data_IF_808123676556
#
_entry.id   IF_808123676556
#
_cell.length_a   1.000
_cell.length_b   1.000
_cell.length_c   1.000
_cell.angle_alpha   90.00
_cell.angle_beta   90.00
_cell.angle_gamma   90.00
#
_symmetry.space_group_name_H-M   'P 1'
#
loop_
_entity.id
_entity.type
_entity.pdbx_description
1 polymer ?
#
# COMPACT_ATOMS: atom_id res chain seq x y z
N UNK A 1 10.03 -47.85 90.09
CA UNK A 1 11.06 -48.79 89.41
C UNK A 1 11.07 -48.70 88.16
N UNK A 2 12.27 -48.06 87.29
CA UNK A 2 12.17 -48.21 85.74
C UNK A 2 12.02 -47.07 84.95
N UNK A 3 13.15 -46.14 84.84
CA UNK A 3 12.58 -45.21 83.79
C UNK A 3 11.89 -45.39 81.96
N UNK A 4 11.66 -44.25 81.54
CA UNK A 4 11.21 -44.14 80.32
C UNK A 4 12.07 -43.51 79.57
N UNK A 5 12.12 -44.04 78.50
CA UNK A 5 13.25 -43.42 77.34
C UNK A 5 12.62 -42.60 76.44
N UNK A 6 13.33 -41.60 76.17
CA UNK A 6 12.92 -40.25 75.52
C UNK A 6 13.45 -41.02 73.93
N UNK A 7 12.30 -40.63 73.29
CA UNK A 7 12.70 -41.04 71.83
C UNK A 7 12.85 -39.48 71.14
N UNK A 8 13.46 -38.44 70.77
CA UNK A 8 13.66 -37.63 69.90
C UNK A 8 12.91 -37.75 68.50
N UNK A 9 12.41 -37.40 68.08
CA UNK A 9 12.31 -37.44 66.38
C UNK A 9 12.52 -35.87 65.97
N UNK A 10 14.15 -36.26 65.05
CA UNK A 10 14.51 -34.98 64.39
C UNK A 10 13.13 -34.92 63.16
N UNK A 11 13.00 -33.56 62.70
CA UNK A 11 12.20 -33.14 61.78
C UNK A 11 13.12 -32.72 61.21
N UNK A 12 13.02 -33.30 59.92
CA UNK A 12 14.18 -32.64 58.42
C UNK A 12 12.76 -31.47 57.53
N UNK A 13 13.41 -30.20 57.95
CA UNK A 13 12.78 -29.38 56.99
C UNK A 13 13.47 -29.40 55.83
N UNK A 14 12.72 -29.95 54.78
CA UNK A 14 13.40 -29.77 53.01
C UNK A 14 12.88 -28.45 52.64
N UNK A 15 13.46 -27.35 52.83
CA UNK A 15 13.37 -25.86 52.16
C UNK A 15 13.55 -26.46 50.46
N UNK A 16 12.37 -26.00 49.86
CA UNK A 16 12.29 -26.24 48.74
C UNK A 16 12.05 -24.60 48.27
N UNK A 17 13.69 -24.55 47.62
CA UNK A 17 14.27 -23.20 47.12
C UNK A 17 13.28 -23.25 46.29
N UNK A 18 12.38 -22.43 45.76
CA UNK A 18 11.54 -21.73 44.32
C UNK A 18 12.58 -21.00 43.62
N UNK A 19 13.47 -21.16 42.52
CA UNK A 19 13.82 -20.81 41.66
C UNK A 19 13.29 -20.00 40.66
N UNK A 20 12.82 -19.24 41.02
CA UNK A 20 12.35 -17.91 40.17
C UNK A 20 13.16 -17.80 38.97
N UNK A 21 12.80 -18.50 38.04
CA UNK A 21 13.65 -17.86 36.81
C UNK A 21 13.30 -16.81 35.85
N UNK A 22 13.76 -15.70 36.75
CA UNK A 22 13.38 -14.46 36.06
C UNK A 22 13.62 -14.38 34.35
N UNK A 23 12.40 -14.37 33.56
CA UNK A 23 11.94 -14.02 32.25
C UNK A 23 12.58 -12.92 32.34
N UNK A 24 13.11 -12.43 31.83
CA UNK A 24 14.04 -11.32 31.33
C UNK A 24 12.84 -10.79 30.28
N UNK A 25 12.81 -9.26 30.01
CA UNK A 25 11.31 -9.00 28.86
C UNK A 25 12.16 -9.94 27.84
N UNK A 26 11.00 -10.72 27.69
CA UNK A 26 11.19 -11.38 25.88
C UNK A 26 11.39 -10.19 25.16
N UNK A 27 12.24 -10.07 23.95
CA UNK A 27 12.38 -9.30 23.35
C UNK A 27 11.41 -9.93 22.69
N UNK A 28 10.73 -8.70 22.28
CA UNK A 28 9.27 -9.33 21.00
C UNK A 28 10.05 -9.57 20.08
N UNK A 29 9.35 -10.41 19.80
CA UNK A 29 9.64 -11.03 18.35
C UNK A 29 9.49 -9.89 17.04
N UNK A 30 9.45 -9.52 16.32
CA UNK A 30 10.08 -9.08 15.00
C UNK A 30 9.03 -9.11 14.07
N UNK A 31 7.80 -8.46 14.47
CA UNK A 31 6.44 -8.78 13.86
C UNK A 31 6.81 -8.98 12.26
N UNK A 32 5.82 -10.07 11.98
CA UNK A 32 5.50 -9.81 10.34
C UNK A 32 4.99 -8.86 9.71
N UNK A 33 5.32 -7.85 8.46
CA UNK A 33 5.07 -7.02 7.92
C UNK A 33 4.60 -7.39 6.52
N UNK A 34 2.91 -7.52 6.17
CA UNK A 34 2.03 -7.54 4.53
C UNK A 34 1.60 -6.13 4.83
N UNK A 35 1.54 -5.52 2.92
CA UNK A 35 1.29 -4.40 2.42
C UNK A 35 0.45 -4.95 1.28
N UNK A 36 -0.93 -4.71 1.42
CA UNK A 36 -1.81 -5.38 0.12
C UNK A 36 -1.81 -3.54 -0.39
N UNK A 37 -1.93 -3.98 -1.95
CA UNK A 37 -2.26 -2.66 -2.82
C UNK A 37 -3.22 -3.08 -3.98
N UNK A 38 -4.56 -2.63 -4.02
CA UNK A 38 -5.24 -2.86 -5.06
C UNK A 38 -4.83 -1.91 -6.13
N UNK A 39 -5.50 -2.04 -7.23
CA UNK A 39 -4.88 -0.74 -8.11
C UNK A 39 -6.28 -0.65 -8.87
N UNK A 40 -6.59 1.14 -9.01
CA UNK A 40 -7.65 1.74 -9.04
C UNK A 40 -8.96 1.70 -8.45
N UNK A 41 -8.89 1.46 -7.29
CA UNK A 41 -10.24 1.18 -6.37
C UNK A 41 -10.32 2.76 -5.06
N UNK A 42 -11.08 2.98 -5.96
CA UNK A 42 -11.61 4.18 -5.12
C UNK A 42 -11.94 4.34 -3.51
N UNK A 43 -11.64 5.30 -3.22
CA UNK A 43 -11.99 6.14 -1.53
C UNK A 43 -13.60 5.37 -1.16
N UNK A 44 -14.61 5.46 -2.16
CA UNK A 44 -15.84 4.93 -1.68
C UNK A 44 -16.12 3.26 -1.89
N UNK A 45 -15.25 2.64 -2.23
CA UNK A 45 -15.56 1.64 -2.40
C UNK A 45 -14.50 0.32 -1.24
N UNK A 46 -15.13 1.00 0.33
CA UNK A 46 -14.38 0.20 1.18
C UNK A 46 -15.72 0.73 2.60
N UNK A 47 -15.95 -0.86 2.59
CA UNK A 47 -17.43 -1.27 2.95
C UNK A 47 -17.48 -0.09 4.36
N UNK A 48 -16.93 -0.37 5.49
CA UNK A 48 -16.74 0.46 6.47
C UNK A 48 -16.17 2.10 6.46
N UNK A 49 -16.11 2.82 5.61
CA UNK A 49 -16.16 4.34 5.41
C UNK A 49 -17.78 4.62 4.88
N UNK A 50 -18.69 3.45 4.35
CA UNK A 50 -20.44 3.79 4.82
C UNK A 50 -20.74 5.05 3.85
N UNK A 51 -20.08 4.89 2.69
CA UNK A 51 -20.22 6.22 1.42
C UNK A 51 -21.28 5.35 0.51
N UNK A 52 -21.42 3.75 0.02
CA UNK A 52 -22.38 3.46 -0.38
C UNK A 52 -22.73 1.96 0.29
N UNK A 53 -24.13 2.24 -0.31
CA UNK A 53 -24.95 0.53 -0.03
C UNK A 53 -24.47 -0.65 -0.54
N UNK A 54 -23.96 -0.47 -1.58
CA UNK A 54 -23.82 -1.58 -2.75
C UNK A 54 -22.35 -2.33 -1.92
N UNK A 55 -21.38 -1.45 -1.73
CA UNK A 55 -20.13 -2.41 -1.18
C UNK A 55 -20.25 -3.63 -0.35
N UNK A 56 -19.61 -4.37 -0.46
CA UNK A 56 -19.69 -5.24 0.29
C UNK A 56 -18.09 -5.96 0.34
N UNK A 57 -17.20 -5.57 1.84
CA UNK A 57 -16.00 -6.06 1.64
C UNK A 57 -15.81 -6.06 3.72
N UNK A 58 -16.20 -7.51 3.89
CA UNK A 58 -16.66 -7.97 4.98
C UNK A 58 -15.22 -7.80 6.21
N UNK A 59 -14.72 -8.59 5.02
CA UNK A 59 -12.77 -9.13 5.78
C UNK A 59 -11.73 -7.54 5.54
N UNK A 60 -12.33 -6.30 4.65
CA UNK A 60 -11.33 -5.84 4.97
C UNK A 60 -11.99 -4.45 5.80
N UNK A 61 -13.38 -4.89 6.48
CA UNK A 61 -14.15 -3.96 7.09
C UNK A 61 -13.53 -4.58 8.96
N UNK A 62 -13.17 -6.36 8.61
CA UNK A 62 -12.67 -6.49 9.69
C UNK A 62 -11.61 -6.35 10.23
N UNK A 63 -10.43 -6.07 9.00
CA UNK A 63 -9.48 -5.63 9.16
C UNK A 63 -8.86 -4.28 9.84
N UNK A 64 -9.36 -3.10 9.02
CA UNK A 64 -10.37 -2.22 9.75
C UNK A 64 -10.59 -2.18 11.41
N UNK A 65 -11.82 -2.79 11.91
CA UNK A 65 -12.33 -2.67 12.73
C UNK A 65 -10.98 -3.62 14.01
N UNK A 66 -10.46 -4.20 13.71
CA UNK A 66 -9.15 -5.04 14.44
C UNK A 66 -7.90 -4.05 14.89
N UNK A 67 -8.18 -2.85 13.76
CA UNK A 67 -6.80 -1.88 13.66
C UNK A 67 -7.36 0.01 13.86
N UNK A 68 -6.72 0.42 12.84
CA UNK A 68 -6.62 2.21 12.42
C UNK A 68 -7.27 1.41 10.72
N UNK A 69 -8.40 2.54 11.07
CA UNK A 69 -9.12 3.09 9.53
C UNK A 69 -8.67 4.61 9.92
N UNK A 70 -8.19 5.17 8.28
CA UNK A 70 -7.85 6.75 8.04
C UNK A 70 -8.49 7.04 7.42
N UNK A 71 -9.68 8.36 7.56
CA UNK A 71 -9.84 8.89 7.56
C UNK A 71 -9.77 9.40 5.83
N UNK A 72 -8.13 10.23 5.93
CA UNK A 72 -7.35 10.90 4.81
C UNK A 72 -6.25 9.91 4.68
N UNK A 73 -6.66 8.56 4.02
CA UNK A 73 -5.10 8.21 3.10
C UNK A 73 -4.89 8.45 2.37
N UNK A 74 -3.66 9.02 1.68
CA UNK A 74 -3.34 9.38 0.45
C UNK A 74 -2.35 8.37 -0.20
N UNK A 75 -2.71 8.27 -1.55
CA UNK A 75 -1.53 7.67 -2.37
C UNK A 75 -0.54 9.06 -2.62
N UNK A 76 0.44 8.90 -2.79
CA UNK A 76 1.95 9.70 -3.55
C UNK A 76 1.66 10.11 -4.44
N UNK A 77 0.64 9.66 -5.81
CA UNK A 77 0.64 10.35 -6.71
C UNK A 77 -0.48 9.82 -7.13
N UNK A 78 -1.23 10.47 -8.62
CA UNK A 78 -2.69 10.43 -8.74
C UNK A 78 -2.63 8.44 -9.66
N UNK A 79 -1.86 8.06 -10.59
CA UNK A 79 -1.60 6.83 -11.43
C UNK A 79 -0.20 5.97 -10.64
N UNK A 80 -0.60 5.24 -11.20
CA UNK A 80 0.07 3.94 -10.56
C UNK A 80 1.54 4.09 -10.37
N UNK A 81 2.68 4.03 -11.53
CA UNK A 81 3.89 3.94 -11.46
C UNK A 81 4.47 4.83 -10.47
N UNK A 82 4.29 6.06 -10.66
CA UNK A 82 4.36 7.19 -9.55
C UNK A 82 4.49 6.81 -8.24
N UNK A 83 3.00 6.38 -7.87
CA UNK A 83 2.56 5.86 -6.64
C UNK A 83 3.43 5.03 -6.21
N UNK A 84 3.24 3.75 -7.02
CA UNK A 84 4.01 2.70 -6.63
C UNK A 84 5.08 2.94 -5.99
N UNK A 85 6.01 3.64 -7.19
CA UNK A 85 7.63 4.11 -6.84
C UNK A 85 7.27 4.87 -5.61
N UNK A 86 6.80 5.65 -5.02
CA UNK A 86 6.84 6.29 -3.78
C UNK A 86 6.68 5.57 -2.66
N UNK A 87 5.59 4.80 -2.85
CA UNK A 87 5.38 3.71 -1.95
C UNK A 87 6.27 2.74 -1.46
N UNK A 88 6.88 2.42 -2.69
CA UNK A 88 8.41 1.57 -2.15
C UNK A 88 9.53 1.98 -1.79
N UNK A 89 9.66 3.23 -2.09
CA UNK A 89 10.98 3.89 -1.39
C UNK A 89 10.61 4.98 -0.52
N UNK A 90 9.39 5.51 0.16
CA UNK A 90 9.27 6.26 0.94
C UNK A 90 9.38 7.96 0.17
N UNK A 91 9.60 7.96 -0.49
CA UNK A 91 10.02 9.40 -0.96
C UNK A 91 9.10 9.98 -2.30
N UNK A 92 9.06 11.38 -2.06
CA UNK A 92 8.12 11.38 -3.63
C UNK A 92 9.19 11.19 -4.92
N UNK A 93 8.05 10.41 -5.59
CA UNK A 93 8.62 9.66 -7.25
C UNK A 93 8.99 10.83 -7.63
N UNK A 94 8.51 12.06 -7.60
CA UNK A 94 9.32 13.53 -8.20
C UNK A 94 10.37 13.66 -8.07
N UNK A 95 11.31 13.40 -6.94
CA UNK A 95 12.45 13.57 -6.45
C UNK A 95 13.73 12.73 -6.84
N UNK A 96 12.80 11.79 -8.04
CA UNK A 96 13.45 10.92 -8.96
C UNK A 96 13.45 10.73 -10.55
N UNK A 97 12.53 11.82 -10.74
CA UNK A 97 11.61 11.83 -11.98
C UNK A 97 11.22 10.89 -12.54
N UNK A 98 10.11 10.72 -11.91
CA UNK A 98 9.17 9.49 -11.83
C UNK A 98 7.73 10.26 -11.64
N UNK A 99 7.09 10.64 -12.79
CA UNK A 99 5.38 11.54 -12.38
C UNK A 99 4.45 10.83 -13.28
N UNK A 100 4.66 10.14 -14.29
CA UNK A 100 3.71 9.66 -14.85
C UNK A 100 4.05 8.26 -15.02
N UNK A 101 2.87 7.12 -15.69
CA UNK A 101 3.24 5.97 -15.72
C UNK A 101 4.05 5.44 -17.36
N UNK A 102 4.08 6.69 -18.20
CA UNK A 102 5.52 6.78 -19.21
C UNK A 102 7.02 6.85 -18.42
N UNK A 103 6.99 6.75 -17.30
CA UNK A 103 8.39 7.38 -16.44
C UNK A 103 8.92 5.75 -16.09
N UNK A 104 9.70 5.74 -15.99
CA UNK A 104 10.32 4.00 -15.46
C UNK A 104 12.00 3.86 -16.44
N UNK A 105 12.38 2.90 -15.84
CA UNK A 105 12.48 2.19 -14.77
C UNK A 105 12.73 2.93 -13.41
N UNK A 106 12.15 2.47 -12.42
CA UNK A 106 12.65 2.54 -10.93
C UNK A 106 14.08 2.94 -10.78
N UNK A 107 15.07 4.06 -10.63
CA UNK A 107 16.37 3.90 -10.62
C UNK A 107 16.78 3.10 -9.79
N UNK A 108 17.68 2.82 -10.28
CA UNK A 108 18.84 1.68 -9.15
C UNK A 108 19.02 1.91 -7.84
N UNK A 109 19.77 3.44 -8.47
CA UNK A 109 20.19 4.06 -6.82
C UNK A 109 19.17 4.64 -6.07
N UNK A 110 17.56 4.41 -5.86
CA UNK A 110 16.52 4.23 -5.02
C UNK A 110 16.46 2.98 -4.57
N UNK A 111 16.77 2.90 -2.81
CA UNK A 111 16.43 1.80 -2.61
C UNK A 111 14.81 1.20 -2.20
N UNK A 112 14.57 0.28 -1.92
CA UNK A 112 13.09 -0.07 -1.72
C UNK A 112 12.67 0.00 -0.53
N UNK A 113 11.57 -0.76 -0.27
CA UNK A 113 10.75 -1.38 1.10
C UNK A 113 11.76 -2.78 0.89
N UNK A 114 11.47 -3.63 -0.23
CA UNK A 114 12.13 -5.03 0.02
C UNK A 114 14.27 -4.52 0.46
N UNK A 115 14.14 -3.81 -0.10
CA UNK A 115 16.12 -3.99 -0.04
C UNK A 115 16.04 -3.09 1.83
N UNK A 116 15.49 -2.82 2.33
CA UNK A 116 15.70 -2.14 4.11
C UNK A 116 15.35 -3.38 4.86
N UNK A 117 13.93 -3.75 4.12
CA UNK A 117 13.30 -4.97 5.50
C UNK A 117 14.28 -6.26 5.19
N UNK A 118 14.51 -6.37 3.80
CA UNK A 118 16.02 -7.65 3.70
C UNK A 118 17.19 -7.24 4.58
N UNK A 119 17.50 -5.51 4.21
CA UNK A 119 18.93 -5.11 5.79
C UNK A 119 18.48 -6.18 6.81
N UNK A 120 17.32 -5.61 7.30
CA UNK A 120 16.86 -5.49 8.52
C UNK A 120 16.51 -7.47 9.00
N UNK A 121 16.75 -7.94 8.29
CA UNK A 121 16.77 -9.46 8.16
C UNK A 121 15.04 -10.20 7.98
N UNK A 122 14.48 -9.25 7.68
CA UNK A 122 13.36 -10.34 6.97
C UNK A 122 13.59 -11.29 5.82
N UNK A 123 12.68 -12.14 5.40
CA UNK A 123 12.49 -12.62 3.94
C UNK A 123 11.50 -12.16 3.15
N UNK A 124 11.74 -11.28 2.32
CA UNK A 124 11.18 -10.62 1.66
C UNK A 124 10.61 -11.09 -0.04
N UNK A 125 9.06 -10.52 0.34
CA UNK A 125 7.93 -11.75 -0.98
C UNK A 125 7.80 -10.54 -1.60
N UNK A 126 7.61 -10.30 -3.10
CA UNK A 126 6.60 -10.11 -3.35
C UNK A 126 5.54 -11.02 -4.70
N UNK A 127 3.93 -10.54 -4.23
CA UNK A 127 3.39 -10.98 -5.03
C UNK A 127 2.33 -10.30 -6.00
N UNK A 128 2.16 -10.51 -6.87
CA UNK A 128 1.26 -9.62 -8.24
C UNK A 128 2.05 -8.19 -8.83
N UNK A 129 0.95 -7.08 -9.19
CA UNK A 129 1.56 -6.47 -9.75
C UNK A 129 2.81 -5.40 -9.62
N UNK A 130 3.95 -5.10 -10.11
CA UNK A 130 5.24 -4.82 -9.93
C UNK A 130 5.46 -3.25 -10.78
N UNK A 131 4.75 -3.04 -11.59
CA UNK A 131 4.81 -1.81 -12.27
C UNK A 131 5.90 -0.63 -12.46
N UNK A 132 7.05 -0.87 -11.61
CA UNK A 132 8.01 -0.06 -11.92
C UNK A 132 9.46 -0.72 -12.10
N UNK A 133 9.53 -1.55 -13.45
CA UNK A 133 10.28 -2.22 -14.00
C UNK A 133 10.28 -1.58 -15.30
N UNK A 134 11.27 -1.96 -16.26
CA UNK A 134 11.03 -0.68 -17.56
C UNK A 134 9.96 -0.94 -18.32
N UNK A 135 9.78 0.24 -18.74
CA UNK A 135 8.12 0.89 -19.50
C UNK A 135 8.94 0.91 -20.52
N UNK A 136 8.58 -0.18 -21.91
CA UNK A 136 9.25 0.37 -23.06
C UNK A 136 8.30 1.51 -23.95
N UNK A 137 9.48 2.58 -22.92
CA UNK A 137 8.84 4.03 -24.13
C UNK A 137 8.69 3.72 -25.26
N UNK A 138 8.79 2.83 -26.54
CA UNK A 138 9.12 2.23 -27.17
C UNK A 138 7.89 1.50 -27.65
N UNK A 139 7.33 1.93 -28.47
CA UNK A 139 6.01 1.08 -28.92
C UNK A 139 6.71 0.51 -30.54
N UNK A 140 7.48 0.50 -30.75
CA UNK A 140 8.31 -0.30 -31.71
C UNK A 140 8.67 -1.68 -31.25
N UNK A 141 9.57 -1.07 -29.70
CA UNK A 141 10.20 -2.42 -28.91
C UNK A 141 8.59 -3.54 -28.08
N UNK A 142 7.97 -2.86 -27.56
CA UNK A 142 6.89 -3.83 -27.53
C UNK A 142 6.04 -4.69 -28.51
N UNK A 143 6.56 -4.10 -29.95
CA UNK A 143 6.02 -4.99 -30.81
C UNK A 143 6.54 -5.90 -31.04
N UNK A 144 7.99 -5.65 -30.98
CA UNK A 144 8.80 -7.09 -31.16
C UNK A 144 8.84 -8.12 -29.91
N UNK A 145 8.25 -7.92 -28.79
CA UNK A 145 8.09 -8.81 -27.76
C UNK A 145 6.89 -9.92 -28.03
N UNK A 146 7.06 -11.03 -27.53
CA UNK A 146 5.73 -12.06 -28.24
C UNK A 146 4.81 -11.45 -26.82
N UNK A 147 3.45 -11.50 -27.29
CA UNK A 147 2.43 -11.30 -26.12
C UNK A 147 2.34 -12.09 -24.63
N UNK A 148 2.77 -13.54 -25.16
CA UNK A 148 2.76 -14.34 -23.81
C UNK A 148 4.34 -14.36 -23.17
N UNK A 149 5.30 -13.41 -23.54
CA UNK A 149 5.86 -12.97 -22.84
C UNK A 149 5.97 -11.51 -21.95
N UNK A 150 5.29 -11.02 -22.29
CA UNK A 150 4.82 -9.71 -21.80
C UNK A 150 4.45 -9.91 -20.02
N UNK A 151 5.26 -9.68 -18.95
CA UNK A 151 3.96 -9.47 -18.02
C UNK A 151 3.38 -8.03 -18.14
N UNK A 152 2.08 -8.77 -17.93
CA UNK A 152 0.92 -7.83 -17.97
C UNK A 152 0.54 -6.78 -16.62
N UNK A 153 0.50 -5.68 -16.77
CA UNK A 153 0.84 -4.47 -16.15
C UNK A 153 2.22 -4.25 -15.48
N UNK A 154 3.27 -4.66 -16.12
CA UNK A 154 4.95 -4.26 -15.86
C UNK A 154 5.36 -3.94 -17.51
N UNK A 155 4.70 -4.03 -18.27
CA UNK A 155 5.14 -4.13 -19.51
C UNK A 155 6.58 -4.66 -20.21
N UNK A 156 6.87 -5.68 -19.02
CA UNK A 156 8.24 -6.19 -18.47
C UNK A 156 8.59 -7.51 -19.17
N UNK A 157 9.51 -8.16 -19.95
CA UNK A 157 9.68 -9.26 -19.59
C UNK A 157 10.45 -10.11 -18.50
N UNK A 158 10.95 -11.55 -18.38
CA UNK A 158 11.63 -12.26 -17.39
C UNK A 158 12.84 -11.89 -17.15
N UNK A 159 13.53 -11.12 -18.01
CA UNK A 159 15.03 -11.17 -18.58
C UNK A 159 15.01 -9.50 -18.19
N UNK A 160 14.02 -8.50 -17.71
CA UNK A 160 14.31 -7.00 -17.32
C UNK A 160 15.03 -7.36 -15.76
N UNK A 161 16.03 -6.44 -16.05
CA UNK A 161 17.02 -6.20 -14.78
C UNK A 161 16.36 -5.19 -13.51
N UNK A 162 15.04 -4.72 -13.62
CA UNK A 162 14.61 -4.04 -12.81
C UNK A 162 13.41 -4.93 -11.98
N UNK A 163 12.90 -6.12 -12.46
CA UNK A 163 12.51 -7.13 -11.63
C UNK A 163 12.60 -7.26 -10.20
N UNK A 164 11.15 -7.66 -9.35
CA UNK A 164 11.85 -7.44 -8.12
C UNK A 164 12.65 -8.34 -7.40
N UNK A 165 13.17 -9.21 -7.71
CA UNK A 165 14.65 -10.16 -7.46
C UNK A 165 15.87 -9.02 -7.29
N UNK A 166 15.63 -7.80 -8.21
CA UNK A 166 17.25 -7.12 -8.00
C UNK A 166 16.48 -5.86 -7.28
N UNK A 167 15.90 -5.84 -6.80
CA UNK A 167 14.94 -4.71 -6.02
C UNK A 167 14.73 -5.17 -4.03
N UNK A 168 15.53 -6.02 -3.89
CA UNK A 168 15.39 -6.08 -2.53
C UNK A 168 14.11 -7.46 -2.25
N UNK A 169 14.13 -8.15 -2.93
CA UNK A 169 12.47 -9.06 -2.66
C UNK A 169 13.24 -10.39 -2.93
N UNK A 170 13.47 -11.25 -1.85
CA UNK A 170 14.16 -12.77 -2.41
C UNK A 170 13.80 -13.80 -2.74
N UNK A 171 11.82 -13.61 -3.08
CA UNK A 171 11.13 -14.40 -3.84
C UNK A 171 9.97 -13.44 -4.53
N UNK A 172 9.68 -14.06 -5.21
CA UNK A 172 8.59 -13.59 -5.86
C UNK A 172 7.93 -14.32 -6.62
N UNK A 173 6.53 -13.77 -7.28
CA UNK A 173 5.29 -13.70 -8.18
C UNK A 173 4.29 -12.88 -8.80
N UNK A 174 5.66 -12.03 -9.44
CA UNK A 174 5.46 -10.90 -10.15
C UNK A 174 4.80 -11.16 -11.09
N UNK A 175 3.67 -10.64 -11.76
CA UNK A 175 2.93 -10.70 -13.11
C UNK A 175 1.36 -9.78 -12.31
N UNK A 176 0.37 -9.21 -13.28
CA UNK A 176 -0.67 -8.71 -12.82
C UNK A 176 -1.89 -9.21 -13.62
N UNK A 177 -1.53 -10.02 -14.59
CA UNK A 177 -2.65 -11.42 -15.10
C UNK A 177 -2.01 -12.18 -15.79
N UNK A 178 -2.02 -13.24 -16.31
CA UNK A 178 -1.64 -14.67 -16.95
C UNK A 178 -0.09 -14.71 -17.08
N UNK A 179 0.48 -13.94 -17.19
CA UNK A 179 2.30 -13.76 -17.35
C UNK A 179 2.59 -14.01 -16.13
N UNK A 180 3.35 -14.18 -15.20
CA UNK A 180 4.48 -14.20 -14.20
C UNK A 180 5.78 -15.04 -14.21
N UNK A 181 6.45 -13.91 -13.86
CA UNK A 181 8.00 -14.02 -12.99
C UNK A 181 7.52 -14.29 -12.10
N UNK A 182 8.35 -15.60 -11.81
CA UNK A 182 8.21 -16.08 -10.49
C UNK A 182 9.81 -16.86 -9.67
N UNK A 183 9.75 -16.83 -8.92
CA UNK A 183 10.82 -17.76 -8.03
C UNK A 183 10.25 -18.63 -7.33
N UNK A 184 8.75 -18.93 -7.32
CA UNK A 184 7.99 -20.29 -6.46
C UNK A 184 7.41 -20.55 -7.00
N UNK A 185 6.46 -21.71 -7.04
CA UNK A 185 5.29 -22.23 -8.10
C UNK A 185 3.72 -22.01 -6.10
N UNK A 186 2.80 -21.98 -6.78
CA UNK A 186 1.73 -22.01 -6.08
C UNK A 186 1.68 -23.30 -4.84
N UNK A 187 2.31 -24.42 -5.47
CA UNK A 187 2.43 -25.53 -4.16
C UNK A 187 3.79 -24.89 -2.96
N UNK A 188 4.10 -23.99 -3.38
CA UNK A 188 5.50 -23.17 -2.81
C UNK A 188 6.60 -24.31 -2.64
N UNK A 189 7.02 -24.69 -3.92
CA UNK A 189 8.20 -24.94 -4.79
C UNK A 189 8.98 -23.66 -4.82
N UNK A 190 10.49 -23.79 -4.62
CA UNK A 190 11.52 -23.05 -5.37
C UNK A 190 11.76 -23.49 -7.06
N UNK A 191 11.84 -22.15 -7.57
CA UNK A 191 12.07 -22.75 -9.05
C UNK A 191 13.53 -22.68 -9.35
N UNK A 192 14.03 -23.35 -9.84
CA UNK A 192 15.35 -23.31 -10.49
C UNK A 192 15.59 -22.38 -11.72
N UNK A 193 16.61 -21.60 -11.13
CA UNK A 193 17.04 -20.53 -12.70
C UNK A 193 16.32 -19.59 -12.74
N UNK A 194 15.53 -19.14 -11.87
CA UNK A 194 14.60 -17.97 -11.79
C UNK A 194 15.09 -16.46 -12.17
N UNK A 195 14.50 -15.65 -12.76
CA UNK A 195 12.87 -15.62 -12.92
C UNK A 195 12.13 -16.74 -14.28
N UNK A 196 11.83 -17.61 -13.55
CA UNK A 196 11.08 -18.40 -14.77
C UNK A 196 9.72 -17.97 -15.03
N UNK A 197 8.77 -17.63 -15.88
CA UNK A 197 7.95 -17.54 -16.81
C UNK A 197 6.60 -18.37 -16.87
N UNK A 198 5.58 -18.54 -15.77
CA UNK A 198 4.49 -18.81 -15.40
C UNK A 198 3.53 -18.22 -16.02
N UNK A 199 3.00 -19.33 -17.06
CA UNK A 199 1.73 -18.94 -17.49
C UNK A 199 0.25 -19.14 -16.99
N UNK A 200 -0.70 -18.77 -15.98
CA UNK A 200 -1.59 -18.86 -15.70
C UNK A 200 -3.07 -18.33 -16.15
N UNK A 201 -4.22 -18.77 -16.70
CA UNK A 201 -5.11 -17.91 -16.97
C UNK A 201 -6.06 -18.11 -16.25
N UNK A 202 -6.13 -18.81 -15.34
CA UNK A 202 -6.98 -18.74 -14.12
C UNK A 202 -7.68 -17.35 -13.55
N UNK A 203 -8.73 -16.92 -12.50
CA UNK A 203 -8.62 -15.96 -12.28
C UNK A 203 -7.90 -15.14 -11.34
N UNK A 204 -7.38 -14.09 -12.30
CA UNK A 204 -5.78 -13.12 -11.47
C UNK A 204 -6.01 -12.74 -9.99
N UNK A 205 -7.11 -12.65 -9.41
CA UNK A 205 -7.07 -12.21 -8.12
C UNK A 205 -6.99 -13.89 -6.95
N UNK A 206 -7.39 -14.49 -7.29
CA UNK A 206 -7.21 -16.40 -6.93
C UNK A 206 -5.73 -16.61 -7.30
N UNK A 207 -5.04 -16.59 -8.36
CA UNK A 207 -3.79 -16.77 -8.68
C UNK A 207 -2.91 -16.26 -7.36
N UNK A 208 -2.94 -14.56 -7.45
CA UNK A 208 -2.20 -13.62 -6.55
C UNK A 208 -2.06 -13.94 -5.35
N UNK A 209 -3.84 -14.25 -4.48
CA UNK A 209 -3.96 -15.15 -3.21
C UNK A 209 -2.83 -16.03 -3.11
N UNK A 210 -3.39 -17.44 -4.28
CA UNK A 210 -2.52 -18.36 -3.47
C UNK A 210 -1.19 -18.31 -3.51
N UNK A 211 -0.30 -17.58 -4.28
CA UNK A 211 0.79 -17.19 -4.50
C UNK A 211 1.36 -16.82 -2.90
N UNK A 212 0.36 -15.38 -2.68
CA UNK A 212 0.59 -14.71 -1.90
C UNK A 212 0.47 -15.84 -0.40
N UNK A 213 -0.53 -16.86 -0.01
CA UNK A 213 -0.56 -17.79 0.83
C UNK A 213 0.52 -19.30 0.72
N UNK A 214 0.95 -19.19 -0.52
CA UNK A 214 2.17 -20.37 -0.79
C UNK A 214 3.55 -19.51 0.12
N UNK A 215 3.84 -18.17 -0.15
CA UNK A 215 4.96 -17.45 0.59
C UNK A 215 4.76 -17.68 2.22
N UNK A 216 3.62 -17.50 2.61
CA UNK A 216 3.05 -17.35 4.13
C UNK A 216 3.12 -18.93 4.40
N UNK A 217 3.23 -19.76 4.00
CA UNK A 217 3.30 -21.28 4.19
C UNK A 217 4.56 -21.50 4.26
N UNK A 218 5.20 -20.99 3.45
CA UNK A 218 6.96 -21.05 3.00
C UNK A 218 7.53 -20.93 4.51
N UNK A 219 7.38 -19.24 4.92
CA UNK A 219 8.24 -18.88 5.65
C UNK A 219 7.43 -18.86 7.09
N UNK A 220 6.36 -19.11 7.57
CA UNK A 220 5.78 -18.94 8.70
C UNK A 220 6.43 -19.69 10.23
N UNK A 221 6.96 -18.83 10.86
CA UNK A 221 7.30 -19.75 11.86
C UNK A 221 8.82 -20.36 11.75
N UNK A 222 9.82 -19.72 10.41
CA UNK A 222 10.91 -19.48 10.42
C UNK A 222 11.47 -18.25 10.89
N UNK A 223 11.55 -17.07 10.01
CA UNK A 223 11.81 -15.79 10.43
C UNK A 223 10.65 -14.89 10.13
N UNK A 224 10.94 -13.29 10.13
CA UNK A 224 10.06 -12.66 10.28
C UNK A 224 10.47 -12.38 8.60
N UNK A 225 9.24 -12.10 8.27
CA UNK A 225 8.46 -12.13 6.78
C UNK A 225 7.97 -10.84 6.42
N UNK A 226 8.59 -10.03 5.35
CA UNK A 226 7.82 -8.74 4.74
C UNK A 226 6.99 -9.31 2.90
N UNK A 227 6.14 -9.53 3.38
CA UNK A 227 4.99 -9.27 2.13
C UNK A 227 4.35 -8.33 0.90
N UNK A 228 4.48 -8.13 -0.26
CA UNK A 228 4.10 -6.61 -0.79
C UNK A 228 2.84 -7.87 -1.90
N UNK A 229 1.90 -7.59 -1.54
CA UNK A 229 0.93 -8.15 -1.98
C UNK A 229 -0.08 -7.02 -3.68
N UNK A 230 0.37 -6.83 -4.56
CA UNK A 230 -0.10 -5.82 -5.74
C UNK A 230 -1.27 -6.62 -5.83
N UNK A 231 -2.44 -6.30 -5.81
CA UNK A 231 -3.89 -6.89 -6.72
C UNK A 231 -3.54 -5.95 -7.86
N UNK A 232 -3.72 -6.91 -8.99
CA UNK A 232 -4.53 -5.96 -10.03
C UNK A 232 -5.94 -5.77 -10.61
N UNK A 233 -6.59 -5.88 -9.39
CA UNK A 233 -7.80 -5.72 -9.34
C UNK A 233 -7.92 -4.49 -8.51
N UNK A 234 -9.50 -3.17 -8.62
CA UNK A 234 -10.42 -3.83 -9.71
C UNK A 234 -9.63 -2.97 -11.56
N UNK A 235 -8.25 -2.79 -11.64
CA UNK A 235 -8.49 -2.61 -12.79
C UNK A 235 -8.74 -3.09 -13.65
N UNK A 236 -9.03 -2.74 -15.19
CA UNK A 236 -9.30 -2.91 -16.06
C UNK A 236 -8.26 -4.63 -16.76
N UNK A 237 -8.36 -5.37 -17.52
CA UNK A 237 -9.78 -5.89 -17.67
C UNK A 237 -11.04 -6.27 -16.48
N UNK A 238 -12.11 -6.30 -16.80
CA UNK A 238 -13.34 -6.31 -15.97
C UNK A 238 -13.93 -7.79 -16.10
N UNK A 239 -13.06 -8.54 -15.25
CA UNK A 239 -13.36 -10.06 -15.85
C UNK A 239 -13.09 -10.67 -14.33
N UNK A 240 -14.03 -10.22 -13.84
CA UNK A 240 -13.99 -11.34 -12.48
C UNK A 240 -14.54 -12.54 -12.65
N UNK A 241 -14.20 -13.69 -11.66
CA UNK A 241 -14.91 -15.03 -11.98
C UNK A 241 -16.33 -15.09 -11.85
N UNK A 242 -16.93 -16.23 -12.35
CA UNK A 242 -18.29 -16.12 -12.69
C UNK A 242 -19.01 -16.25 -11.63
N UNK A 243 -18.81 -16.59 -10.41
CA UNK A 243 -19.80 -16.61 -8.83
C UNK A 243 -20.13 -15.19 -8.61
N UNK A 244 -18.46 -14.25 -8.45
CA UNK A 244 -18.77 -13.21 -7.56
C UNK A 244 -19.45 -12.27 -8.18
N UNK A 245 -19.86 -11.87 -9.89
CA UNK A 245 -20.81 -10.92 -10.05
C UNK A 245 -22.46 -11.61 -9.84
N UNK A 246 -22.10 -12.93 -9.30
CA UNK A 246 -24.12 -12.85 -8.72
C UNK A 246 -24.13 -12.64 -7.56
N UNK A 247 -22.85 -12.10 -6.57
CA UNK A 247 -23.01 -11.73 -5.09
C UNK A 247 -23.87 -9.95 -5.11
N UNK A 248 -23.46 -9.38 -6.64
CA UNK A 248 -23.93 -7.97 -6.69
C UNK A 248 -25.08 -8.10 -7.79
N UNK A 249 -25.96 -9.02 -8.23
CA UNK A 249 -27.08 -9.32 -8.85
C UNK A 249 -28.22 -7.92 -9.22
N UNK A 250 -28.22 -7.24 -7.75
CA UNK A 250 -29.35 -6.16 -7.43
C UNK A 250 -28.99 -4.81 -8.21
N UNK A 251 -27.19 -4.66 -8.49
CA UNK A 251 -26.61 -3.48 -9.11
C UNK A 251 -26.68 -3.65 -10.71
N UNK A 252 -27.72 -2.57 -11.51
CA UNK A 252 -27.89 -2.52 -12.32
C UNK A 252 -26.73 -2.62 -13.36
N UNK A 253 -26.16 -1.12 -13.35
CA UNK A 253 -24.80 -1.13 -14.05
C UNK A 253 -23.80 -2.23 -14.58
N UNK A 254 -23.23 -2.79 -15.46
CA UNK A 254 -22.79 -3.96 -15.01
C UNK A 254 -21.85 -3.99 -14.96
N UNK A 255 -20.81 -3.28 -15.46
CA UNK A 255 -19.51 -2.08 -15.02
C UNK A 255 -19.49 -1.70 -13.64
N UNK A 256 -20.39 -1.26 -13.00
CA UNK A 256 -20.68 -0.66 -11.36
C UNK A 256 -20.41 -2.81 -10.65
N UNK A 257 -21.24 -3.49 -11.31
CA UNK A 257 -21.20 -5.10 -10.31
C UNK A 257 -20.08 -5.55 -11.10
N UNK A 258 -19.39 -5.14 -12.06
CA UNK A 258 -17.99 -6.07 -12.55
C UNK A 258 -17.25 -5.60 -11.41
N UNK A 259 -16.87 -4.26 -11.22
CA UNK A 259 -16.03 -3.73 -10.29
C UNK A 259 -16.22 -4.26 -9.24
N UNK A 260 -17.36 -3.92 -8.50
CA UNK A 260 -17.51 -4.55 -7.38
C UNK A 260 -17.65 -6.24 -7.07
N UNK A 261 -17.51 -6.72 -8.29
CA UNK A 261 -16.70 -8.37 -8.07
C UNK A 261 -15.81 -8.59 -7.86
N UNK A 262 -14.89 -7.50 -8.27
CA UNK A 262 -13.30 -7.44 -8.25
C UNK A 262 -12.86 -7.09 -7.05
N UNK A 263 -13.61 -6.22 -6.29
CA UNK A 263 -13.35 -5.63 -5.04
C UNK A 263 -13.68 -6.69 -3.91
N UNK A 264 -14.61 -7.25 -4.19
CA UNK A 264 -14.92 -8.51 -3.48
C UNK A 264 -13.89 -9.88 -3.53
N UNK A 265 -13.42 -10.06 -4.65
CA UNK A 265 -12.71 -11.10 -4.60
C UNK A 265 -10.93 -10.47 -3.85
N UNK A 266 -10.74 -9.70 -3.69
CA UNK A 266 -9.44 -8.72 -3.34
C UNK A 266 -10.01 -9.23 -1.76
N UNK A 267 -11.25 -8.93 -1.00
CA UNK A 267 -11.64 -9.01 0.03
C UNK A 267 -11.56 -10.25 1.05
N UNK A 268 -12.24 -10.91 -0.52
CA UNK A 268 -11.86 -12.80 -0.09
C UNK A 268 -10.71 -12.94 0.49
N UNK A 269 -9.76 -12.82 -0.66
CA UNK A 269 -8.22 -12.43 -0.57
C UNK A 269 -7.60 -12.29 0.71
N UNK A 270 -7.84 -10.94 1.17
CA UNK A 270 -7.58 -10.60 2.30
C UNK A 270 -7.61 -11.30 3.63
N UNK A 271 -9.30 -11.60 2.90
CA UNK A 271 -9.84 -12.60 4.79
C UNK A 271 -8.92 -14.25 4.70
N UNK A 272 -8.47 -14.85 3.39
CA UNK A 272 -7.77 -16.18 3.55
C UNK A 272 -6.71 -15.48 4.05
N UNK A 273 -5.51 -14.58 3.86
CA UNK A 273 -4.58 -14.32 4.52
C UNK A 273 -4.34 -14.28 5.72
N UNK A 274 -5.52 -13.40 5.73
CA UNK A 274 -5.80 -13.05 7.69
C UNK A 274 -6.21 -14.68 8.40
N UNK A 275 -7.05 -15.48 7.76
CA UNK A 275 -7.00 -16.83 8.13
C UNK A 275 -6.12 -17.74 8.11
N UNK A 276 -5.03 -17.39 7.62
CA UNK A 276 -3.62 -18.33 7.23
C UNK A 276 -2.64 -18.05 7.91
N UNK A 277 -2.79 -17.02 8.70
CA UNK A 277 -2.05 -16.17 9.74
C UNK A 277 -2.35 -16.29 11.43
N UNK A 278 -3.82 -16.17 11.19
CA UNK A 278 -4.68 -17.48 12.42
C UNK A 278 -4.10 -18.43 12.74
N UNK A 279 -4.29 -19.14 11.81
CA UNK A 279 -4.25 -20.62 11.86
C UNK A 279 -3.03 -21.32 12.51
N UNK A 280 -1.52 -20.43 12.21
CA UNK A 280 0.14 -20.15 11.83
C UNK A 280 0.24 -19.69 13.62
N UNK A 281 -0.61 -19.11 14.16
CA UNK A 281 -0.45 -18.15 14.93
C UNK A 281 0.24 -17.00 15.21
N UNK A 282 0.31 -16.45 14.04
CA UNK A 282 0.94 -15.16 13.39
C UNK A 282 0.06 -13.77 13.50
N UNK A 283 -1.22 -13.99 13.85
CA UNK A 283 -2.65 -13.03 13.70
C UNK A 283 -1.80 -11.82 14.36
N UNK A 284 -1.26 -12.34 15.69
CA UNK A 284 -1.37 -10.96 16.23
C UNK A 284 0.00 -10.52 16.08
N UNK A 285 1.39 -11.25 15.80
CA UNK A 285 2.54 -10.35 15.70
C UNK A 285 2.78 -10.22 13.78
N UNK A 286 1.42 -9.88 13.28
CA UNK A 286 1.49 -9.31 11.79
C UNK A 286 1.04 -8.03 11.77
N UNK A 287 1.62 -7.07 11.69
CA UNK A 287 1.37 -5.73 10.86
C UNK A 287 1.04 -5.82 9.12
N UNK A 288 -0.79 -5.41 9.00
CA UNK A 288 -1.13 -5.35 7.67
C UNK A 288 -1.70 -4.06 7.65
N UNK A 289 -0.85 -3.40 6.26
CA UNK A 289 -1.51 -2.33 5.61
C UNK A 289 -2.17 -2.68 4.50
N UNK A 290 -3.53 -2.24 4.10
CA UNK A 290 -4.31 -2.22 2.90
C UNK A 290 -4.47 -0.69 2.67
N UNK A 291 -4.39 -0.68 1.18
CA UNK A 291 -4.41 0.73 0.29
C UNK A 291 -4.64 0.59 -1.13
N UNK A 292 -5.02 1.59 -1.81
CA UNK A 292 -4.99 1.35 -3.58
C UNK A 292 -3.67 2.42 -3.88
N UNK A 293 -3.10 2.45 -5.20
CA UNK A 293 -2.31 2.72 -5.59
C UNK A 293 -2.84 4.24 -6.51
N UNK A 294 -4.33 4.70 -6.23
CA UNK A 294 -4.67 6.01 -7.12
C UNK A 294 -6.47 6.02 -6.73
N UNK A 295 -6.81 6.91 -7.05
CA UNK A 295 -8.11 6.87 -7.21
C UNK A 295 -8.47 6.03 -8.19
N UNK A 296 -10.15 6.11 -8.23
CA UNK A 296 -10.70 5.02 -9.08
C UNK A 296 -11.05 6.21 -10.22
N UNK A 297 -10.70 5.65 -11.92
CA UNK A 297 -10.73 5.84 -13.36
C UNK A 297 -12.39 6.18 -12.93
N UNK A 298 -13.04 7.48 -13.58
CA UNK A 298 -14.25 7.69 -14.13
C UNK A 298 -14.96 8.46 -15.01
N UNK A 299 -13.54 8.40 -15.99
CA UNK A 299 -13.60 9.26 -17.99
C UNK A 299 -13.81 8.02 -18.70
N UNK A 300 -15.10 8.17 -19.42
CA UNK A 300 -15.80 7.57 -20.59
C UNK A 300 -15.16 6.73 -20.95
N UNK A 301 -14.96 5.01 -20.73
CA UNK A 301 -14.07 4.11 -21.80
C UNK A 301 -12.68 3.62 -20.99
N UNK A 302 -12.61 4.58 -19.67
CA UNK A 302 -11.83 4.03 -18.71
C UNK A 302 -12.00 3.50 -17.13
N UNK A 303 -13.46 3.81 -17.12
CA UNK A 303 -14.33 3.28 -15.86
C UNK A 303 -14.14 1.77 -15.25
N UNK A 304 -13.61 1.45 -14.18
CA UNK A 304 -13.37 -0.03 -13.93
C UNK A 304 -14.58 -0.16 -12.83
N UNK A 305 -15.76 0.61 -12.69
CA UNK A 305 -16.96 0.35 -11.92
C UNK A 305 -16.54 0.85 -10.45
N UNK A 306 -15.25 1.25 -9.65
CA UNK A 306 -15.26 1.61 -8.80
C UNK A 306 -15.20 3.33 -8.58
N UNK A 307 -15.76 3.84 -7.42
CA UNK A 307 -16.66 5.03 -7.36
C UNK A 307 -15.43 5.80 -6.34
N UNK A 308 -15.18 7.11 -6.48
CA UNK A 308 -14.69 8.29 -5.57
C UNK A 308 -15.38 9.28 -4.60
N UNK A 309 -17.30 8.95 -4.60
CA UNK A 309 -17.92 9.79 -3.90
C UNK A 309 -17.85 9.61 -2.71
N UNK A 310 -17.71 10.52 -1.88
CA UNK A 310 -18.23 12.08 -2.36
C UNK A 310 -17.04 13.25 -2.94
N UNK A 311 -15.81 11.92 -3.26
CA UNK A 311 -14.75 12.98 -3.52
C UNK A 311 -14.61 13.39 -4.74
N UNK A 312 -14.28 15.33 -5.31
CA UNK A 312 -14.16 14.75 -6.37
C UNK A 312 -13.10 14.49 -7.09
N UNK A 313 -13.09 14.31 -8.59
CA UNK A 313 -12.04 13.94 -9.20
C UNK A 313 -11.83 12.65 -9.34
N UNK A 314 -10.61 12.10 -10.62
CA UNK A 314 -10.44 10.77 -10.60
C UNK A 314 -8.94 10.61 -10.84
N UNK A 315 -9.12 9.04 -11.48
CA UNK A 315 -7.37 9.12 -11.43
C UNK A 315 -6.95 9.71 -12.45
N UNK A 316 -5.43 9.94 -12.23
CA UNK A 316 -5.09 11.09 -13.41
C UNK A 316 -4.91 13.13 -13.03
N UNK A 317 -6.04 12.83 -11.57
CA UNK A 317 -6.06 14.51 -10.92
C UNK A 317 -5.61 14.30 -9.91
N UNK A 318 -5.14 15.47 -9.32
CA UNK A 318 -4.83 15.98 -8.37
C UNK A 318 -5.71 16.03 -7.17
N UNK A 319 -6.76 16.24 -7.70
CA UNK A 319 -8.16 16.41 -6.54
C UNK A 319 -8.20 15.07 -5.49
N UNK A 320 -8.81 15.37 -4.57
CA UNK A 320 -9.03 14.10 -3.52
C UNK A 320 -9.42 12.79 -4.14
N UNK A 321 -10.60 12.97 -5.25
CA UNK A 321 -11.12 11.68 -6.18
C UNK A 321 -9.84 11.28 -6.29
N UNK A 322 -9.17 11.87 -6.99
CA UNK A 322 -7.54 10.87 -7.50
C UNK A 322 -6.51 10.49 -6.58
N UNK A 323 -6.11 11.46 -5.60
CA UNK A 323 -5.13 11.00 -4.62
C UNK A 323 -5.62 10.23 -3.10
N UNK A 324 -7.02 10.68 -2.41
CA UNK A 324 -7.38 9.95 -1.63
C UNK A 324 -7.95 8.63 -1.91
N UNK A 325 -7.46 7.47 -0.98
CA UNK A 325 -7.86 5.99 -1.31
C UNK A 325 -8.34 5.66 -0.23
N UNK A 326 -8.85 4.32 0.39
CA UNK A 326 -8.90 3.89 0.70
C UNK A 326 -7.48 3.43 1.82
N UNK A 327 -7.70 3.32 2.68
CA UNK A 327 -6.32 3.23 3.98
C UNK A 327 -6.46 2.54 5.33
N UNK A 328 -5.79 1.46 5.40
CA UNK A 328 -6.27 0.60 6.75
C UNK A 328 -4.75 0.00 7.06
N UNK A 329 -4.47 -0.03 8.35
CA UNK A 329 -3.36 -0.48 9.17
C UNK A 329 -3.92 -0.85 10.47
N UNK A 330 -3.24 -2.58 10.66
CA UNK A 330 -4.00 -3.63 11.98
C UNK A 330 -2.97 -3.94 12.25
N UNK A 331 -2.60 -3.99 13.12
CA UNK A 331 -1.44 -5.07 14.07
C UNK A 331 -1.87 -5.30 15.31
N UNK A 332 -2.78 -6.27 15.70
CA UNK A 332 -3.17 -6.75 17.35
C UNK A 332 -2.15 -6.30 18.54
N UNK A 333 -0.67 -6.59 18.19
CA UNK A 333 -0.07 -6.35 18.88
C UNK A 333 0.19 -5.63 19.37
N UNK A 334 0.31 -4.31 18.17
CA UNK A 334 1.16 -2.94 18.18
C UNK A 334 0.09 -1.93 18.27
N UNK A 335 -1.31 -1.95 17.82
CA UNK A 335 -1.66 -0.78 16.99
C UNK A 335 -3.04 -1.03 18.39
N UNK A 336 -3.97 0.29 18.38
CA UNK A 336 -5.59 -0.14 18.82
C UNK A 336 -6.17 -0.61 17.87
N UNK A 337 -7.36 -1.27 18.68
CA UNK A 337 -8.56 -1.60 17.36
C UNK A 337 -9.54 -0.11 17.60
N UNK A 338 -10.31 -0.68 16.36
CA UNK A 338 -11.25 0.25 15.97
C UNK A 338 -11.00 1.65 15.95
N UNK A 339 -9.72 1.52 15.86
CA UNK A 339 -9.38 3.57 16.14
C UNK A 339 -9.99 3.90 14.58
N UNK A 340 -10.62 5.13 14.38
CA UNK A 340 -10.78 6.29 13.35
C UNK A 340 -9.41 7.27 13.31
N UNK A 341 -8.88 6.98 12.25
CA UNK A 341 -7.76 8.04 12.27
C UNK A 341 -7.82 9.46 11.16
N UNK A 342 -8.10 10.85 11.61
CA UNK A 342 -8.68 11.93 11.22
C UNK A 342 -7.75 12.30 10.02
N UNK A 343 -5.90 13.04 10.74
CA UNK A 343 -5.01 13.56 10.28
C UNK A 343 -4.51 12.53 9.18
N UNK A 344 -4.31 13.38 7.93
CA UNK A 344 -3.89 13.01 6.77
C UNK A 344 -2.44 12.63 6.99
N UNK A 345 -2.60 11.08 6.34
CA UNK A 345 -1.67 10.22 6.14
C UNK A 345 -1.21 10.05 4.92
N UNK A 346 -0.50 9.45 3.94
CA UNK A 346 0.77 9.41 2.67
C UNK A 346 0.87 7.81 2.70
N UNK A 347 1.10 7.18 1.55
CA UNK A 347 1.59 6.01 1.10
C UNK A 347 2.93 5.51 1.40
N UNK A 348 3.64 6.86 1.50
CA UNK A 348 5.27 6.79 1.66
C UNK A 348 5.44 6.86 3.08
N UNK A 349 4.43 6.65 4.10
CA UNK A 349 4.50 6.54 5.15
C UNK A 349 4.63 5.23 5.77
N UNK A 350 4.28 4.51 4.72
CA UNK A 350 4.40 2.55 5.20
C UNK A 350 6.14 2.27 5.30
N UNK A 351 6.78 2.36 4.35
CA UNK A 351 7.97 1.92 4.50
C UNK A 351 8.44 2.81 6.18
N UNK A 352 8.72 3.76 6.49
CA UNK A 352 9.29 3.75 7.72
C UNK A 352 8.87 3.60 9.13
N UNK A 353 7.05 3.32 8.89
CA UNK A 353 6.41 2.52 9.52
C UNK A 353 6.33 1.37 9.78
N UNK A 354 7.00 0.26 8.87
CA UNK A 354 7.43 -0.88 8.55
C UNK A 354 8.86 -0.79 9.40
N UNK A 355 9.63 -0.30 9.12
CA UNK A 355 11.18 -0.25 9.55
C UNK A 355 10.70 0.10 11.64
N UNK A 356 10.39 1.03 11.62
CA UNK A 356 10.03 1.27 13.11
C UNK A 356 9.27 -0.02 13.85
N UNK A 357 8.49 -0.52 12.74
CA UNK A 357 8.08 -2.24 13.68
C UNK A 357 8.72 -2.81 13.42
N UNK A 358 9.76 -3.32 12.99
CA UNK A 358 11.09 -3.76 12.70
C UNK A 358 11.92 -3.33 13.27
N UNK A 359 11.96 -2.44 14.42
CA UNK A 359 12.97 -1.91 15.38
C UNK A 359 14.31 -1.56 14.69
N UNK A 360 14.28 -0.71 13.42
CA UNK A 360 14.77 0.21 12.43
C UNK A 360 14.78 1.48 12.57
N UNK A 361 15.75 2.34 13.21
CA UNK A 361 15.48 3.67 12.87
C UNK A 361 15.54 4.37 11.21
N UNK A 362 14.97 5.08 10.79
CA UNK A 362 15.14 5.39 9.66
C UNK A 362 16.16 6.67 10.21
N UNK A 363 17.42 6.62 8.75
CA UNK A 363 18.63 6.99 9.14
C UNK A 363 18.42 8.75 7.94
N UNK A 364 18.71 9.69 8.37
CA UNK A 364 18.48 10.75 7.92
C UNK A 364 19.25 10.83 6.38
N UNK A 365 19.93 10.32 6.08
CA UNK A 365 20.71 10.31 4.75
C UNK A 365 19.66 9.22 3.87
N UNK A 366 18.58 8.74 3.84
CA UNK A 366 18.11 7.79 3.40
C UNK A 366 16.83 8.91 2.81
N UNK A 367 16.69 10.07 3.46
CA UNK A 367 15.72 11.37 2.41
C UNK A 367 14.25 10.98 2.63
N UNK A 368 14.14 10.17 3.25
CA UNK A 368 12.43 9.81 3.46
C UNK A 368 11.77 10.93 3.94
N UNK A 369 10.84 11.15 2.74
CA UNK A 369 9.60 12.17 2.91
C UNK A 369 8.34 11.11 3.85
N UNK A 370 8.54 9.81 3.47
CA UNK A 370 7.14 9.63 4.81
C UNK A 370 7.99 9.71 6.04
N UNK A 371 7.33 9.71 7.04
CA UNK A 371 7.10 9.44 8.48
C UNK A 371 6.53 8.18 9.23
N UNK A 372 7.28 7.92 10.28
CA UNK A 372 6.80 6.74 11.24
C UNK A 372 5.79 6.91 12.04
N UNK A 373 4.14 6.57 11.57
CA UNK A 373 2.76 6.73 12.40
C UNK A 373 2.75 5.70 13.58
N UNK A 374 3.58 4.80 13.65
CA UNK A 374 2.96 4.46 15.12
C UNK A 374 2.99 5.44 16.65
N UNK A 375 4.10 6.37 16.66
CA UNK A 375 3.42 6.98 17.99
C UNK A 375 2.49 7.68 17.90
N UNK A 376 1.69 8.06 16.53
CA UNK A 376 0.54 8.54 16.41
C UNK A 376 -0.81 7.65 16.82
N UNK A 377 -0.27 6.55 16.04
CA UNK A 377 -1.28 5.03 16.26
C UNK A 377 -1.34 4.76 17.72
N UNK A 378 -0.50 4.74 18.34
CA UNK A 378 -0.39 4.26 20.06
C UNK A 378 -1.22 5.41 20.64
N UNK A 379 -1.14 6.92 20.28
CA UNK A 379 -1.48 7.97 20.78
C UNK A 379 -0.31 8.76 21.67
N UNK A 380 1.26 8.27 21.40
CA UNK A 380 2.16 8.74 21.81
C UNK A 380 2.34 10.13 21.37
N UNK A 381 2.02 10.53 20.29
CA UNK A 381 1.77 11.56 19.74
C UNK A 381 0.52 12.18 19.64
N UNK A 382 0.32 13.37 19.77
CA UNK A 382 -1.24 13.93 19.36
C UNK A 382 -1.81 15.15 17.83
N UNK A 383 -0.03 15.37 17.37
CA UNK A 383 -0.08 16.47 16.18
C UNK A 383 -0.19 15.38 15.33
N UNK A 384 -0.70 16.41 14.07
CA UNK A 384 -0.96 15.65 12.81
C UNK A 384 0.80 14.81 12.41
N UNK A 385 0.60 14.02 11.98
CA UNK A 385 1.96 13.25 10.94
C UNK A 385 2.77 14.33 10.40
N UNK A 386 1.79 14.80 9.46
CA UNK A 386 2.30 16.29 8.46
C UNK A 386 2.12 17.32 8.75
N UNK A 387 2.91 18.12 8.32
CA UNK A 387 1.78 19.84 8.08
C UNK A 387 1.47 19.84 6.87
N UNK A 388 2.37 18.82 6.29
CA UNK A 388 1.83 19.57 4.61
C UNK A 388 2.15 18.18 3.72
N UNK A 389 1.12 18.08 2.42
CA UNK A 389 1.23 17.53 1.79
C UNK A 389 1.54 18.02 0.33
N UNK A 390 2.37 17.21 -0.46
CA UNK A 390 2.29 17.43 -1.70
C UNK A 390 2.27 16.28 -3.09
N UNK A 391 1.97 17.14 -4.25
CA UNK A 391 1.91 16.18 -5.33
C UNK A 391 2.47 16.95 -6.48
N UNK A 392 2.55 16.49 -7.53
CA UNK A 392 2.93 16.94 -9.12
C UNK A 392 2.60 15.61 -9.69
N UNK A 393 2.43 16.24 -10.89
CA UNK A 393 1.54 14.93 -12.28
C UNK A 393 1.40 15.61 -13.44
N UNK A 394 2.09 15.60 -14.30
CA UNK A 394 2.29 15.88 -15.84
C UNK A 394 2.39 17.35 -14.82
N UNK A 395 1.44 18.70 -15.66
CA UNK A 395 1.05 20.12 -15.85
C UNK A 395 0.37 20.24 -14.07
N UNK A 396 -0.24 19.46 -13.34
CA UNK A 396 -0.61 19.88 -12.32
C UNK A 396 0.34 19.22 -11.39
N UNK A 397 0.44 20.76 -9.99
CA UNK A 397 0.80 20.54 -8.85
C UNK A 397 -0.03 21.41 -7.52
N UNK A 398 0.29 20.34 -6.60
CA UNK A 398 -0.86 20.60 -5.09
C UNK A 398 -0.09 20.28 -4.38
N UNK A 399 -0.55 21.81 -2.99
CA UNK A 399 -0.14 21.26 -1.56
C UNK A 399 -1.29 21.30 -0.96
N UNK A 400 -1.82 20.31 0.04
CA UNK A 400 -2.50 20.29 1.76
C UNK A 400 -1.52 20.96 2.92
N UNK A 401 -2.25 21.79 3.51
CA UNK A 401 -2.07 21.86 4.83
C UNK A 401 -3.12 22.24 5.72
N UNK A 402 -3.51 21.63 6.76
CA UNK A 402 -3.96 21.33 7.41
C UNK A 402 -6.05 21.01 6.73
N UNK A 403 -6.54 21.89 7.04
CA UNK A 403 -7.76 21.50 5.88
C UNK A 403 -7.39 22.44 4.57
N UNK A 404 -6.92 23.14 4.07
CA UNK A 404 -6.66 24.02 3.16
C UNK A 404 -5.36 23.09 2.21
N UNK A 405 -6.30 23.31 1.20
CA UNK A 405 -5.91 22.77 -0.36
C UNK A 405 -5.58 23.60 -1.19
N UNK A 406 -4.33 23.75 -2.38
CA UNK A 406 -3.95 24.67 -3.30
C UNK A 406 -3.76 23.67 -4.52
N UNK A 407 -4.49 23.83 -5.58
CA UNK A 407 -4.24 23.12 -6.89
C UNK A 407 -3.40 24.29 -7.83
N UNK A 408 -2.51 23.41 -8.45
CA UNK A 408 -1.66 24.67 -9.80
C UNK A 408 -2.49 24.13 -11.10
N UNK A 409 -2.58 24.61 -11.81
CA UNK A 409 -2.58 23.92 -13.08
C UNK A 409 -1.97 25.46 -13.86
N UNK A 410 -1.12 24.94 -15.19
CA UNK A 410 -0.12 25.95 -15.58
C UNK A 410 -1.31 26.85 -16.96
N UNK A 411 -0.77 27.55 -17.02
CA UNK A 411 0.50 28.70 -16.99
C UNK A 411 0.65 29.28 -15.61
N UNK A 412 -0.72 29.52 -15.04
CA UNK A 412 -0.93 30.33 -14.06
C UNK A 412 -2.31 30.43 -13.22
N UNK A 413 -3.10 29.11 -13.24
CA UNK A 413 -4.18 29.05 -12.76
C UNK A 413 -4.13 28.32 -11.11
N UNK A 414 -4.80 28.85 -10.37
CA UNK A 414 -4.73 28.70 -9.15
C UNK A 414 -6.47 28.10 -8.51
N UNK A 415 -6.44 26.81 -7.44
CA UNK A 415 -7.80 27.25 -7.07
C UNK A 415 -7.48 26.27 -5.79
N UNK A 416 -7.95 27.34 -4.50
CA UNK A 416 -7.68 26.99 -3.14
C UNK A 416 -9.32 26.16 -2.53
N UNK A 417 -9.34 25.16 -2.09
CA UNK A 417 -10.23 24.40 -1.48
C UNK A 417 -9.93 24.23 0.09
N UNK A 418 -10.83 24.12 1.01
CA UNK A 418 -11.42 24.29 2.39
C UNK A 418 -11.78 22.70 2.55
N UNK A 419 -11.10 21.44 2.59
CA UNK A 419 -11.13 20.20 2.75
C UNK A 419 -12.31 20.13 4.24
N UNK A 420 -11.98 20.99 4.78
CA UNK A 420 -13.23 20.97 6.13
C UNK A 420 -14.57 21.33 6.25
N UNK A 421 -15.02 21.92 4.77
CA UNK A 421 -16.04 22.68 4.51
C UNK A 421 -16.86 21.05 3.74
N UNK A 422 -18.25 21.09 3.67
CA UNK A 422 -18.94 20.41 3.42
C UNK A 422 -18.93 20.71 1.79
N UNK A 423 -18.83 21.80 1.03
CA UNK A 423 -18.17 22.14 -0.08
C UNK A 423 -17.08 21.25 -0.74
N UNK A 424 -16.32 21.27 0.40
CA UNK A 424 -14.72 20.70 -0.03
C UNK A 424 -13.96 21.42 -1.71
N UNK A 425 -13.82 20.39 -2.37
CA UNK A 425 -12.78 20.59 -3.67
C UNK A 425 -14.49 21.20 -4.68
N UNK A 426 -15.50 21.60 -4.38
CA UNK A 426 -16.89 22.09 -5.41
C UNK A 426 -16.42 23.51 -5.46
N UNK A 427 -16.19 23.80 -4.54
CA UNK A 427 -16.05 26.01 -4.21
C UNK A 427 -14.31 26.04 -4.36
N UNK A 428 -14.42 27.19 -5.04
CA UNK A 428 -12.78 27.78 -4.92
C UNK A 428 -12.96 29.08 -4.28
N UNK A 429 -11.92 29.16 -3.10
CA UNK A 429 -12.23 30.29 -2.70
C UNK A 429 -11.01 31.34 -2.61
N UNK A 430 -10.03 30.98 -3.44
CA UNK A 430 -8.95 31.46 -3.89
C UNK A 430 -8.92 33.18 -4.13
N UNK A 431 -10.26 33.88 -4.85
CA UNK A 431 -10.40 35.03 -4.09
C UNK A 431 -11.06 35.57 -2.83
N UNK A 432 -11.44 34.88 -1.92
CA UNK A 432 -11.86 34.69 -0.89
C UNK A 432 -10.03 34.76 0.44
N UNK A 433 -9.44 34.03 -0.02
CA UNK A 433 -8.39 33.79 1.05
C UNK A 433 -6.72 34.25 0.36
N UNK A 434 -6.68 35.07 -0.17
CA UNK A 434 -5.66 35.74 -0.80
C UNK A 434 -4.30 35.44 -0.18
N UNK A 435 -4.44 35.44 1.26
CA UNK A 435 -3.37 35.55 2.34
C UNK A 435 -2.70 33.80 2.28
N UNK A 436 -3.54 33.21 2.07
CA UNK A 436 -3.41 31.34 2.17
C UNK A 436 -2.86 30.93 1.33
N UNK A 437 -3.98 31.64 0.40
CA UNK A 437 -3.08 31.45 -1.23
C UNK A 437 -1.62 31.66 -1.96
N UNK A 438 -1.06 33.04 -1.16
CA UNK A 438 0.26 33.20 -1.23
C UNK A 438 1.06 32.16 -0.20
N UNK A 439 0.56 31.96 1.01
CA UNK A 439 1.56 31.21 2.00
C UNK A 439 1.69 29.61 1.16
N UNK A 440 0.18 29.55 0.43
CA UNK A 440 0.87 27.66 0.36
C UNK A 440 1.23 27.40 -0.94
N UNK A 441 1.40 28.56 -2.06
CA UNK A 441 2.16 28.96 -3.38
C UNK A 441 3.80 28.76 -2.66
N UNK A 442 4.00 29.62 -1.90
CA UNK A 442 5.19 29.89 -1.58
C UNK A 442 6.12 28.34 -0.64
N UNK A 443 4.88 27.66 -0.25
CA UNK A 443 5.39 26.30 0.05
C UNK A 443 5.66 25.15 -1.10
N UNK A 444 4.11 25.27 -2.03
CA UNK A 444 4.62 24.36 -3.01
C UNK A 444 5.54 24.72 -4.04
N UNK A 445 6.19 25.90 -4.01
CA UNK A 445 7.37 26.30 -4.76
C UNK A 445 8.69 26.00 -3.95
N UNK A 446 8.52 26.10 -3.05
CA UNK A 446 10.35 25.70 -2.05
C UNK A 446 10.31 23.98 -1.96
N UNK A 447 9.08 23.52 -1.83
CA UNK A 447 8.87 21.92 -2.51
C UNK A 447 9.26 21.50 -3.78
N UNK A 448 8.76 22.10 -4.84
CA UNK A 448 8.98 22.17 -6.26
C UNK A 448 10.50 22.17 -6.63
N UNK A 449 11.19 22.83 -6.02
CA UNK A 449 12.66 23.40 -6.11
C UNK A 449 13.55 22.19 -5.94
N UNK A 450 12.80 21.08 -4.61
CA UNK A 450 13.52 19.65 -4.45
C UNK A 450 13.70 18.83 -5.59
N UNK A 451 12.43 19.00 -6.57
CA UNK A 451 12.12 17.79 -7.28
C UNK A 451 13.61 17.49 -8.70
N UNK A 452 12.96 16.40 -9.26
CA UNK A 452 13.33 16.28 -10.68
C UNK A 452 12.55 16.31 -11.39
N UNK A 453 12.43 16.85 -12.68
CA UNK A 453 13.19 18.28 -13.06
C UNK A 453 12.74 19.18 -11.53
N UNK A 454 13.47 20.33 -11.33
CA UNK A 454 13.18 21.33 -10.48
C UNK A 454 12.02 22.61 -10.75
N UNK A 455 11.31 23.24 -9.85
CA UNK A 455 10.40 23.61 -10.62
C UNK A 455 8.99 22.94 -10.70
N UNK A 456 7.79 24.08 -10.60
CA UNK A 456 6.25 23.62 -10.91
C UNK A 456 6.56 23.62 -12.70
N UNK A 457 5.70 22.95 -12.99
CA UNK A 457 5.24 22.87 -14.63
C UNK A 457 5.24 23.64 -15.31
N UNK A 458 5.73 24.25 -16.87
CA UNK A 458 5.41 25.92 -16.67
C UNK A 458 4.48 25.86 -17.68
N UNK A 459 4.07 24.61 -18.26
CA UNK A 459 2.95 24.30 -19.81
C UNK A 459 2.46 23.17 -19.68
N UNK A 460 1.29 23.21 -20.19
CA UNK A 460 0.45 21.97 -20.09
C UNK A 460 1.52 20.50 -20.97
N UNK A 461 1.51 19.94 -20.29
CA UNK A 461 2.45 18.93 -21.22
C UNK A 461 0.62 18.11 -22.33
N UNK A 462 1.37 18.58 -23.72
CA UNK A 462 0.14 17.65 -24.63
C UNK A 462 0.44 15.95 -24.44
N UNK A 463 -0.51 15.60 -23.95
CA UNK A 463 -1.34 14.11 -23.83
C UNK A 463 -1.41 13.73 -25.03
N UNK A 464 -0.27 12.95 -25.88
CA UNK A 464 0.25 12.05 -26.81
C UNK A 464 -0.81 11.41 -27.45
N UNK A 465 -1.83 10.63 -26.27
CA UNK A 465 -3.25 9.85 -26.15
C UNK A 465 -4.00 11.03 -26.92
N UNK A 466 -4.25 12.36 -27.37
CA UNK A 466 -5.62 12.79 -28.37
C UNK A 466 -5.04 13.63 -29.60
N UNK A 467 -4.25 11.90 -30.08
CA UNK A 467 -4.57 11.96 -32.10
C UNK A 467 -5.36 10.68 -32.07
#
# INVERSE_FOLDING_TARGET
MLPGSLLSRLAFVLSLAAISAACGPAVSAKPNIIVVVSDDQGWADLGCHGMRSDVRTPNLDALAADGVRFERGHASAPVCVPSRAGLLTGRYPTRFGIETNADGPLPASEQTIGDRMRAAGYVTGLVGKWHVATSPANTAQKKSIPPDEILWGDNATVADPHLPGRRGFDEYFCGANRNYAASFDLAGRTLPGAPVLLNDSRFRVDVQTEAALAFIGRHAGTRPFFLYVGYFAPHVPLAPAADYPARFAHVADPKRRAGLALIAAIDDGVGRIRQALRERGLGQDTLIFFTSDNGAPLRPGMENGSLNTPLVGEKGQLTEGGTRVPFVAAWPAGLPAGRVYPHPVISLDILPTALAAAGVDARPEWKLDGVNLLPFLTGEQSEAPHRELFWRFGPQAAVMSGRWKLLHHPPDHWQLFDLGSPEGETRDLTAQHPGEVSRLKARLHAWAAEQSPAGLPAAPIRNPSNR
#
